data_IF_169369298140
#
_entry.id   IF_169369298140
#
_cell.length_a   1.000
_cell.length_b   1.000
_cell.length_c   1.000
_cell.angle_alpha   90.00
_cell.angle_beta   90.00
_cell.angle_gamma   90.00
#
_symmetry.space_group_name_H-M   'P 1'
#
loop_
_entity.id
_entity.type
_entity.pdbx_description
1 polymer ?
#
# COMPACT_ATOMS: atom_id res chain seq x y z
N UNK A 1 32.65 -25.29 -16.21
CA UNK A 1 33.47 -23.62 -15.81
C UNK A 1 31.91 -23.16 -15.11
N UNK A 2 32.02 -23.32 -13.78
CA UNK A 2 30.68 -22.24 -12.86
C UNK A 2 31.48 -21.05 -12.94
N UNK A 3 31.31 -20.15 -14.00
CA UNK A 3 31.02 -18.46 -13.72
C UNK A 3 30.65 -18.33 -12.61
N UNK A 4 31.59 -17.55 -11.43
CA UNK A 4 30.81 -17.59 -10.33
C UNK A 4 30.44 -15.96 -10.60
N UNK A 5 29.39 -15.68 -11.04
CA UNK A 5 28.33 -14.21 -11.23
C UNK A 5 28.68 -13.68 -9.81
N UNK A 6 29.86 -12.60 -10.14
CA UNK A 6 29.85 -11.23 -9.01
C UNK A 6 28.68 -10.69 -9.01
N UNK A 7 28.30 -10.70 -7.56
CA UNK A 7 27.17 -9.99 -6.98
C UNK A 7 27.38 -8.52 -7.22
N UNK A 8 26.66 -7.78 -7.05
CA UNK A 8 26.25 -6.19 -6.19
C UNK A 8 26.08 -6.09 -5.11
N UNK A 9 26.83 -5.64 -4.31
CA UNK A 9 26.99 -4.73 -2.93
C UNK A 9 25.99 -3.54 -3.28
N UNK A 10 24.81 -3.71 -2.94
CA UNK A 10 24.19 -2.31 -3.18
C UNK A 10 23.41 -1.99 -1.59
N UNK A 11 23.35 -0.87 -1.22
CA UNK A 11 22.78 0.06 -0.29
C UNK A 11 21.17 0.28 -0.68
N UNK A 12 20.25 -0.22 0.36
CA UNK A 12 18.74 0.14 0.42
C UNK A 12 18.04 0.30 1.21
N UNK A 13 17.52 1.77 1.11
CA UNK A 13 16.27 2.27 1.84
C UNK A 13 15.14 1.56 1.30
N UNK A 14 14.21 1.22 2.53
CA UNK A 14 13.19 0.40 2.43
C UNK A 14 12.45 0.92 3.37
N UNK A 15 11.63 1.62 3.14
CA UNK A 15 10.51 2.43 3.90
C UNK A 15 10.99 3.41 4.69
N UNK A 16 11.04 2.89 6.60
CA UNK A 16 11.68 3.17 7.57
C UNK A 16 12.90 2.45 8.22
N UNK A 17 13.41 1.75 7.40
CA UNK A 17 14.58 0.93 7.10
C UNK A 17 15.16 1.63 6.51
N UNK A 18 16.67 2.19 7.14
CA UNK A 18 17.49 3.09 6.05
C UNK A 18 18.74 2.11 6.15
N UNK A 19 19.70 2.41 5.15
CA UNK A 19 20.77 1.82 4.86
C UNK A 19 20.98 0.22 4.57
N UNK A 20 20.19 -0.25 4.65
CA UNK A 20 20.27 -1.74 4.33
C UNK A 20 21.46 -2.46 3.44
N UNK A 21 22.18 -3.23 3.81
CA UNK A 21 22.78 -4.10 3.00
C UNK A 21 21.93 -4.96 2.08
N UNK A 22 22.41 -5.43 0.86
CA UNK A 22 21.92 -6.58 -0.28
C UNK A 22 22.79 -7.14 -1.38
N UNK A 23 22.70 -7.79 -1.48
CA UNK A 23 23.55 -8.73 -2.30
C UNK A 23 22.94 -8.99 -3.65
N UNK A 24 23.07 -8.74 -4.64
CA UNK A 24 21.88 -9.23 -5.63
C UNK A 24 22.91 -9.60 -6.83
N UNK A 25 22.17 -10.60 -7.97
CA UNK A 25 22.70 -10.74 -9.19
C UNK A 25 22.54 -9.53 -10.38
N UNK A 26 23.79 -9.25 -10.88
CA UNK A 26 23.43 -8.49 -11.85
C UNK A 26 22.67 -8.50 -12.85
N UNK A 27 21.89 -9.62 -13.42
CA UNK A 27 20.91 -10.11 -13.92
C UNK A 27 19.29 -10.17 -13.71
N UNK A 28 19.61 -9.91 -12.17
CA UNK A 28 17.83 -9.25 -12.25
C UNK A 28 17.22 -8.43 -12.86
N UNK A 29 16.13 -8.47 -13.10
CA UNK A 29 15.04 -7.62 -13.13
C UNK A 29 14.49 -6.15 -12.06
N UNK A 30 14.40 -5.63 -12.05
CA UNK A 30 13.78 -4.77 -11.21
C UNK A 30 12.88 -5.36 -10.13
N UNK A 31 11.61 -5.80 -11.00
CA UNK A 31 10.47 -6.41 -10.42
C UNK A 31 10.86 -7.29 -9.42
N UNK A 32 12.07 -8.14 -9.59
CA UNK A 32 12.55 -9.16 -9.42
C UNK A 32 13.43 -8.99 -8.18
N UNK A 33 13.98 -8.17 -8.38
CA UNK A 33 14.88 -7.84 -7.06
C UNK A 33 13.58 -6.79 -5.69
N UNK A 34 12.55 -6.24 -6.31
CA UNK A 34 11.67 -5.61 -5.95
C UNK A 34 10.90 -7.25 -4.79
N UNK A 35 10.93 -7.78 -5.44
CA UNK A 35 9.85 -8.94 -4.50
C UNK A 35 10.89 -9.09 -3.77
N UNK A 36 12.36 -9.62 -4.05
CA UNK A 36 13.42 -10.44 -3.42
C UNK A 36 13.49 -9.26 -1.52
N UNK A 37 13.35 -8.08 -1.74
CA UNK A 37 13.25 -6.89 -1.10
C UNK A 37 11.82 -7.10 0.25
N UNK A 38 10.89 -7.23 -0.83
CA UNK A 38 9.03 -7.34 0.06
C UNK A 38 9.48 -8.82 0.60
N UNK A 39 10.21 -9.69 0.20
CA UNK A 39 9.91 -11.31 1.50
C UNK A 39 11.06 -10.99 1.86
N UNK A 40 12.52 -10.43 2.02
CA UNK A 40 12.83 -10.57 3.28
C UNK A 40 12.71 -9.00 4.98
N UNK A 41 11.97 -7.78 4.00
CA UNK A 41 11.35 -7.19 4.91
C UNK A 41 9.75 -7.60 5.61
N UNK A 42 9.28 -8.63 4.62
CA UNK A 42 7.65 -8.65 5.43
C UNK A 42 7.33 -8.73 6.63
N UNK A 43 7.98 -8.53 7.73
CA UNK A 43 8.29 -8.06 9.32
C UNK A 43 7.41 -6.62 9.44
N UNK A 44 7.71 -5.43 8.52
CA UNK A 44 7.07 -4.13 8.22
C UNK A 44 5.56 -4.49 7.89
N UNK A 45 5.09 -4.18 8.90
CA UNK A 45 3.68 -4.66 8.86
C UNK A 45 2.79 -3.84 7.86
N UNK A 46 3.43 -2.43 7.53
CA UNK A 46 2.64 -1.85 5.67
C UNK A 46 3.41 -1.82 4.80
N UNK A 47 4.42 -2.77 4.62
CA UNK A 47 5.27 -3.31 3.63
C UNK A 47 4.36 -4.46 2.75
N UNK A 48 3.55 -3.72 1.41
CA UNK A 48 2.77 -4.90 0.58
C UNK A 48 3.96 -6.07 -0.18
N UNK A 49 3.42 -6.82 -0.74
CA UNK A 49 3.95 -7.97 -1.12
C UNK A 49 3.55 -8.36 -2.40
N UNK A 50 3.50 -6.99 -3.55
CA UNK A 50 2.82 -6.52 -4.56
C UNK A 50 4.18 -6.09 -5.29
N UNK A 51 5.14 -6.47 -6.22
CA UNK A 51 6.11 -5.87 -6.62
C UNK A 51 5.83 -4.04 -7.21
N UNK A 52 4.97 -4.46 -8.43
CA UNK A 52 4.02 -3.35 -9.33
C UNK A 52 3.50 -2.40 -8.08
N UNK A 53 3.25 -2.46 -7.31
CA UNK A 53 3.23 -1.41 -5.98
C UNK A 53 4.02 -0.80 -5.71
N UNK A 54 5.49 -0.91 -6.30
CA UNK A 54 6.74 -0.26 -5.90
C UNK A 54 7.65 -0.06 -6.98
N UNK A 55 8.80 0.95 -6.98
CA UNK A 55 9.88 1.30 -7.66
C UNK A 55 10.87 1.59 -6.86
N UNK A 56 11.71 0.94 -7.69
CA UNK A 56 13.54 1.62 -7.39
C UNK A 56 14.26 2.87 -7.84
N UNK A 57 14.73 3.47 -6.78
CA UNK A 57 14.74 4.62 -7.12
C UNK A 57 16.54 4.85 -6.70
N UNK A 58 17.55 5.64 -7.63
CA UNK A 58 18.92 5.90 -7.20
C UNK A 58 18.70 6.96 -5.88
N UNK A 59 19.20 6.74 -5.34
CA UNK A 59 19.15 7.53 -4.12
C UNK A 59 20.08 9.04 -4.39
N UNK A 60 20.77 9.13 -5.51
CA UNK A 60 21.73 10.37 -5.72
C UNK A 60 20.57 11.46 -5.85
N UNK A 61 19.54 10.84 -6.75
CA UNK A 61 18.95 11.94 -7.82
C UNK A 61 17.65 11.28 -8.29
N UNK A 62 17.00 10.59 -7.26
CA UNK A 62 15.59 10.17 -6.82
C UNK A 62 15.54 9.68 -8.80
N UNK A 63 16.16 9.25 -9.54
CA UNK A 63 15.98 8.90 -10.55
C UNK A 63 15.28 7.40 -10.47
N UNK A 64 14.34 7.09 -11.48
CA UNK A 64 13.70 5.89 -11.27
C UNK A 64 14.68 4.64 -11.71
N UNK A 65 14.46 3.28 -11.68
CA UNK A 65 15.15 2.46 -12.48
C UNK A 65 14.06 1.93 -13.38
N UNK A 66 14.33 1.36 -14.57
CA UNK A 66 13.78 0.69 -15.61
C UNK A 66 13.19 -0.69 -15.40
N UNK A 67 12.30 -1.10 -15.24
CA UNK A 67 11.78 -2.24 -14.44
C UNK A 67 12.10 -3.52 -15.69
N UNK A 68 12.37 -3.05 -17.08
CA UNK A 68 12.34 -4.29 -18.18
C UNK A 68 14.11 -4.39 -18.41
N UNK A 69 14.56 -3.13 -17.56
CA UNK A 69 16.44 -3.82 -17.92
C UNK A 69 16.82 -4.63 -16.61
N UNK A 70 17.69 -5.01 -16.61
CA UNK A 70 18.47 -5.94 -15.28
C UNK A 70 19.20 -4.73 -14.51
N UNK A 71 19.49 -5.22 -13.49
CA UNK A 71 19.84 -3.98 -12.60
C UNK A 71 21.20 -3.76 -12.56
N UNK A 72 22.12 -4.44 -13.23
CA UNK A 72 23.05 -4.96 -13.20
C UNK A 72 23.96 -3.95 -14.54
N UNK A 73 22.85 -3.33 -15.34
CA UNK A 73 23.33 -2.67 -16.55
C UNK A 73 22.55 -1.05 -15.87
N UNK A 74 22.33 -0.43 -14.82
CA UNK A 74 21.54 1.44 -14.67
C UNK A 74 22.15 0.88 -13.36
N UNK A 75 22.79 0.30 -12.33
CA UNK A 75 23.77 0.45 -11.22
C UNK A 75 24.88 -0.11 -11.31
N UNK A 76 26.07 0.52 -10.49
CA UNK A 76 27.06 -0.06 -10.27
C UNK A 76 27.77 -1.06 -8.84
N UNK A 77 27.96 -1.64 -8.34
CA UNK A 77 28.91 -1.90 -6.99
C UNK A 77 28.80 -0.97 -6.21
N UNK A 78 28.11 -1.02 -4.81
CA UNK A 78 28.32 0.21 -3.75
C UNK A 78 26.94 1.23 -4.33
N UNK A 79 26.19 0.86 -5.48
CA UNK A 79 25.06 1.81 -5.42
C UNK A 79 24.21 2.35 -4.01
N UNK A 80 23.51 2.92 -3.77
CA UNK A 80 22.79 3.47 -3.48
C UNK A 80 20.80 3.22 -3.89
N UNK A 81 20.12 2.57 -3.29
CA UNK A 81 18.36 2.72 -3.95
C UNK A 81 17.46 3.07 -2.54
N UNK A 82 16.47 3.84 -3.13
CA UNK A 82 15.08 3.76 -2.04
C UNK A 82 14.44 3.01 -3.06
N UNK A 83 13.60 1.96 -2.06
CA UNK A 83 12.04 1.54 -2.06
C UNK A 83 11.20 2.72 -2.22
N UNK A 84 10.29 2.93 -3.41
CA UNK A 84 8.79 3.96 -3.49
C UNK A 84 8.00 3.11 -3.45
N UNK A 85 6.85 3.97 -3.09
CA UNK A 85 5.83 3.09 -3.50
C UNK A 85 4.86 4.11 -4.30
N UNK A 86 4.61 3.19 -5.33
CA UNK A 86 4.25 4.06 -6.83
C UNK A 86 3.26 5.00 -6.58
N UNK A 87 3.41 6.12 -6.99
CA UNK A 87 1.71 6.91 -6.74
C UNK A 87 0.81 7.05 -7.31
N UNK A 88 0.00 7.01 -7.35
CA UNK A 88 -1.49 6.19 -7.78
C UNK A 88 -2.06 8.31 -8.69
N UNK A 89 -2.74 8.03 -9.42
CA UNK A 89 -3.47 9.56 -9.64
C UNK A 89 -5.01 9.60 -8.62
N UNK A 90 -5.04 10.81 -8.35
CA UNK A 90 -6.44 10.89 -7.14
C UNK A 90 -7.87 11.00 -7.72
N UNK A 91 -8.69 10.42 -7.30
CA UNK A 91 -9.83 9.99 -8.52
C UNK A 91 -10.41 11.57 -7.92
N UNK A 92 -11.38 12.06 -9.01
CA UNK A 92 -12.18 13.14 -8.81
C UNK A 92 -12.76 13.82 -7.51
N UNK A 93 -12.92 14.26 -6.84
CA UNK A 93 -13.34 14.88 -5.69
C UNK A 93 -12.37 14.03 -4.25
N UNK A 94 -11.78 13.63 -4.51
CA UNK A 94 -10.94 13.29 -3.44
C UNK A 94 -9.98 13.86 -2.78
N UNK A 95 -9.29 13.95 -1.98
CA UNK A 95 -7.98 14.19 -1.10
C UNK A 95 -7.13 13.45 -0.55
N UNK A 96 -5.63 13.20 -0.58
CA UNK A 96 -4.97 12.89 0.43
C UNK A 96 -5.09 12.50 1.60
N UNK A 97 -4.89 11.53 2.47
CA UNK A 97 -5.43 11.57 3.62
C UNK A 97 -4.10 12.54 3.98
N UNK A 98 -4.08 12.88 5.15
CA UNK A 98 -3.05 13.62 6.17
C UNK A 98 -1.77 13.07 6.70
N UNK A 99 -1.89 11.28 6.45
CA UNK A 99 -1.33 10.58 7.31
C UNK A 99 -1.34 9.07 6.12
N UNK A 100 0.19 8.43 5.88
CA UNK A 100 0.34 7.24 5.19
C UNK A 100 -0.51 6.05 6.05
N UNK A 101 -1.38 5.79 5.09
CA UNK A 101 -2.52 4.58 6.28
C UNK A 101 -2.75 3.71 5.31
N UNK A 102 -2.60 2.62 6.02
CA UNK A 102 -2.91 1.24 5.10
C UNK A 102 -3.77 0.38 5.56
N UNK A 103 -4.66 -0.46 4.83
CA UNK A 103 -5.83 -1.51 5.42
C UNK A 103 -4.50 -3.22 4.85
N UNK A 104 -4.07 -3.69 6.00
CA UNK A 104 -3.71 -5.17 5.99
C UNK A 104 -4.20 -6.56 5.75
N UNK A 105 -4.63 -7.42 4.67
CA UNK A 105 -5.45 -8.38 5.04
C UNK A 105 -4.70 -9.40 5.51
N UNK A 106 -5.24 -10.00 6.46
CA UNK A 106 -4.60 -10.63 7.72
C UNK A 106 -4.45 -12.13 7.22
N UNK A 107 -4.68 -13.15 6.35
CA UNK A 107 -4.72 -14.10 5.74
C UNK A 107 -3.66 -14.25 4.82
N UNK A 108 -3.49 -13.55 3.61
CA UNK A 108 -2.65 -13.09 2.64
C UNK A 108 -1.39 -11.93 2.91
N UNK A 109 -1.29 -11.56 3.69
CA UNK A 109 -0.65 -10.12 4.59
C UNK A 109 -0.89 -8.99 3.37
N UNK A 110 -1.42 -9.19 2.25
CA UNK A 110 -1.85 -8.16 1.58
C UNK A 110 -1.99 -7.64 1.81
N UNK A 111 -1.23 -5.86 1.35
CA UNK A 111 -1.33 -4.37 1.77
C UNK A 111 -1.96 -3.50 1.03
N UNK A 112 -3.35 -2.47 1.33
CA UNK A 112 -3.24 -1.62 0.96
C UNK A 112 -3.75 -0.23 0.92
N UNK A 113 -2.31 0.52 0.20
CA UNK A 113 -2.29 1.98 0.44
C UNK A 113 -3.90 2.74 0.32
N UNK A 114 -4.15 3.24 1.54
CA UNK A 114 -5.22 3.94 0.81
C UNK A 114 -4.76 5.62 0.45
N UNK A 115 -4.42 5.75 -0.73
CA UNK A 115 -4.24 7.00 -1.57
C UNK A 115 -4.79 8.14 -1.51
N UNK A 116 -6.55 8.01 -1.04
CA UNK A 116 -7.41 8.93 -1.19
C UNK A 116 -8.09 9.04 -0.06
N UNK A 117 -8.92 9.53 -0.05
CA UNK A 117 -10.26 9.61 1.11
C UNK A 117 -11.31 10.44 0.22
N UNK A 118 -12.81 10.76 0.45
CA UNK A 118 -13.37 8.99 0.80
C UNK A 118 -12.72 7.92 0.12
N UNK A 119 -12.29 6.93 1.12
CA UNK A 119 -11.92 5.62 0.05
C UNK A 119 -12.52 4.56 0.45
N UNK A 120 -12.94 3.42 -0.54
CA UNK A 120 -13.97 2.44 -0.48
C UNK A 120 -13.67 1.05 -0.59
N UNK A 121 -13.78 0.17 0.25
CA UNK A 121 -13.31 -1.09 0.67
C UNK A 121 -14.33 -1.51 0.30
N UNK A 122 -14.22 -2.62 -1.16
CA UNK A 122 -15.51 -3.25 -1.99
C UNK A 122 -14.84 -3.92 -3.23
N UNK A 123 -15.89 -4.21 -3.89
CA UNK A 123 -15.57 -5.47 -5.20
C UNK A 123 -15.55 -4.42 -6.50
N UNK A 124 -14.36 -4.49 -7.28
CA UNK A 124 -14.81 -3.86 -8.69
C UNK A 124 -15.83 -4.57 -9.38
N UNK A 125 -16.25 -3.65 -10.19
CA UNK A 125 -17.22 -4.38 -11.03
C UNK A 125 -17.31 -3.80 -12.57
N UNK A 126 -17.49 -4.34 -13.10
CA UNK A 126 -17.73 -3.87 -14.64
C UNK A 126 -18.48 -2.99 -14.51
N UNK A 127 -18.24 -1.65 -15.70
CA UNK A 127 -19.81 -0.43 -16.08
C UNK A 127 -20.11 -0.15 -15.09
N UNK A 128 -19.44 -0.11 -13.49
CA UNK A 128 -20.00 0.55 -12.68
C UNK A 128 -19.56 2.44 -11.86
N UNK A 129 -20.33 3.34 -11.85
CA UNK A 129 -19.73 4.54 -11.75
C UNK A 129 -19.13 4.45 -10.78
N UNK A 130 -17.98 5.52 -10.68
CA UNK A 130 -17.41 5.69 -9.11
C UNK A 130 -15.90 3.89 -9.06
N UNK A 131 -16.18 3.58 -9.71
CA UNK A 131 -15.34 2.55 -9.29
C UNK A 131 -13.73 2.96 -9.14
N UNK A 132 -13.05 4.42 -9.06
CA UNK A 132 -12.58 5.00 -9.05
C UNK A 132 -12.17 4.85 -7.75
N UNK A 133 -13.38 5.20 -7.09
CA UNK A 133 -13.04 6.03 -5.61
C UNK A 133 -12.52 4.30 -4.58
N UNK A 134 -12.70 2.97 -5.14
CA UNK A 134 -12.47 1.81 -4.61
C UNK A 134 -11.04 1.72 -4.35
N UNK A 135 -10.57 2.45 -3.32
CA UNK A 135 -9.32 1.86 -2.98
C UNK A 135 -8.43 0.37 -2.59
N UNK A 136 -9.77 -0.22 -1.88
CA UNK A 136 -9.25 -1.54 -1.69
C UNK A 136 -10.12 -2.54 -2.17
N UNK A 137 -9.69 -2.98 -3.01
CA UNK A 137 -10.24 -4.67 -4.42
C UNK A 137 -10.21 -5.49 -3.73
N UNK A 138 -11.64 -6.20 -3.18
CA UNK A 138 -11.49 -7.59 -2.82
C UNK A 138 -12.18 -8.29 -4.07
N UNK A 139 -12.25 -7.67 -5.14
CA UNK A 139 -12.67 -8.75 -6.27
C UNK A 139 -11.91 -10.17 -6.60
N UNK A 140 -10.45 -9.87 -6.18
CA UNK A 140 -9.19 -11.15 -6.50
C UNK A 140 -9.54 -12.34 -5.51
N UNK A 141 -10.28 -12.19 -4.39
CA UNK A 141 -10.53 -13.32 -3.09
C UNK A 141 -11.36 -13.80 -3.57
N UNK A 142 -11.53 -15.16 -3.25
CA UNK A 142 -12.37 -16.12 -3.87
C UNK A 142 -13.82 -16.02 -2.84
N UNK A 143 -13.86 -15.88 -1.72
CA UNK A 143 -14.89 -15.17 -1.57
C UNK A 143 -15.83 -13.66 -2.11
N UNK A 144 -15.17 -12.98 -2.70
CA UNK A 144 -15.99 -12.12 -3.83
C UNK A 144 -17.00 -11.40 -4.15
N UNK A 145 -18.16 -12.28 -3.91
CA UNK A 145 -19.01 -12.47 -4.23
C UNK A 145 -20.07 -12.00 -2.88
N UNK A 146 -19.46 -12.11 -2.07
CA UNK A 146 -20.32 -11.95 -0.64
C UNK A 146 -19.74 -10.51 -0.18
N UNK A 147 -19.07 -9.97 -0.93
CA UNK A 147 -18.45 -8.42 -0.75
C UNK A 147 -19.43 -7.49 -1.66
N UNK A 148 -19.82 -6.49 -0.86
CA UNK A 148 -20.36 -5.33 -1.66
C UNK A 148 -19.45 -5.07 -2.93
N UNK A 149 -20.45 -3.76 -3.61
CA UNK A 149 -19.30 -3.61 -5.19
C UNK A 149 -18.50 -2.00 -4.29
N UNK A 150 -19.32 -1.54 -3.10
CA UNK A 150 -19.37 -0.73 -2.19
C UNK A 150 -19.72 -1.44 -0.82
N UNK A 151 -18.87 -1.72 -0.15
CA UNK A 151 -18.91 -2.65 1.06
C UNK A 151 -18.78 -0.86 2.33
N UNK A 152 -17.70 -0.66 2.60
CA UNK A 152 -17.16 0.22 3.36
C UNK A 152 -17.15 1.45 3.26
N UNK A 153 -16.79 2.13 3.34
CA UNK A 153 -16.10 3.56 3.44
C UNK A 153 -15.05 4.21 4.17
N UNK A 154 -14.35 4.75 4.06
CA UNK A 154 -13.01 5.12 4.91
C UNK A 154 -12.69 6.72 5.10
N UNK A 155 -13.08 7.80 6.23
CA UNK A 155 -12.28 9.05 5.63
C UNK A 155 -12.11 9.50 6.44
N UNK A 156 -11.18 10.83 6.79
CA UNK A 156 -10.31 11.45 7.93
C UNK A 156 -11.70 12.96 7.99
N UNK A 157 -11.39 13.33 9.10
CA UNK A 157 -11.61 14.60 9.64
C UNK A 157 -10.73 15.24 10.97
N UNK A 158 -10.43 16.21 10.40
CA UNK A 158 -9.51 16.82 11.38
C UNK A 158 -8.31 15.93 12.05
N UNK A 159 -7.94 14.67 11.10
CA UNK A 159 -6.97 14.20 11.03
C UNK A 159 -7.00 12.70 12.20
N UNK A 160 -8.52 12.61 12.25
CA UNK A 160 -9.03 11.65 12.75
C UNK A 160 -9.47 10.25 11.67
N UNK A 161 -9.81 9.11 11.78
CA UNK A 161 -10.30 8.51 10.68
C UNK A 161 -11.54 7.73 11.34
N UNK A 162 -12.36 7.87 10.47
CA UNK A 162 -13.94 7.55 10.41
C UNK A 162 -14.35 5.97 9.56
N UNK A 163 -15.01 5.34 9.64
CA UNK A 163 -15.01 4.30 8.77
C UNK A 163 -17.05 3.70 8.93
N UNK A 164 -17.59 3.81 7.96
CA UNK A 164 -19.22 3.19 7.77
C UNK A 164 -19.10 2.57 6.80
N UNK A 165 -20.43 1.70 7.12
CA UNK A 165 -20.57 0.80 5.83
C UNK A 165 -22.30 1.27 5.50
N UNK A 166 -21.94 1.22 3.91
CA UNK A 166 -22.51 1.07 2.54
C UNK A 166 -23.23 0.35 2.22
N UNK A 167 -23.39 -1.00 2.68
CA UNK A 167 -24.05 -1.88 2.17
C UNK A 167 -24.81 -2.45 3.29
N UNK A 168 -25.76 -3.84 2.36
CA UNK A 168 -26.53 -4.23 4.00
C UNK A 168 -25.72 -5.39 4.60
N UNK A 169 -24.51 -5.72 4.03
CA UNK A 169 -23.60 -6.54 3.97
C UNK A 169 -23.18 -6.56 6.13
N UNK A 170 -23.07 -7.51 7.02
CA UNK A 170 -22.89 -6.62 8.21
C UNK A 170 -20.88 -6.41 7.99
N UNK A 171 -20.54 -5.91 8.92
CA UNK A 171 -19.96 -5.54 8.98
C UNK A 171 -18.60 -5.22 10.64
N UNK A 172 -17.73 -5.89 11.32
CA UNK A 172 -17.35 -5.59 12.34
C UNK A 172 -16.25 -5.19 12.42
N UNK A 173 -15.88 -4.27 13.64
CA UNK A 173 -14.81 -3.45 13.89
C UNK A 173 -14.32 -4.24 15.30
N UNK A 174 -13.41 -4.68 15.28
CA UNK A 174 -12.20 -5.15 16.52
C UNK A 174 -11.15 -4.69 17.09
N UNK A 175 -11.50 -4.13 17.91
CA UNK A 175 -10.59 -3.35 18.91
C UNK A 175 -10.09 -3.69 20.12
N UNK A 176 -8.86 -4.69 20.05
CA UNK A 176 -8.13 -5.19 21.24
C UNK A 176 -9.11 -5.96 21.90
N UNK A 177 -9.19 -6.12 22.94
CA UNK A 177 -10.13 -7.39 23.91
C UNK A 177 -11.42 -6.93 24.07
N UNK A 178 -11.93 -5.45 23.37
CA UNK A 178 -12.95 -5.21 23.45
C UNK A 178 -14.31 -5.95 22.95
N UNK A 179 -15.47 -6.29 22.66
CA UNK A 179 -16.63 -6.66 22.07
C UNK A 179 -17.30 -6.37 21.38
N UNK A 180 -17.32 -6.99 19.51
CA UNK A 180 -17.14 -6.21 17.88
C UNK A 180 -18.09 -5.51 18.03
N UNK A 181 -17.92 -4.19 17.59
CA UNK A 181 -19.08 -3.27 17.44
C UNK A 181 -19.12 -3.30 15.99
N UNK A 182 -20.27 -3.32 15.80
CA UNK A 182 -20.92 -3.33 14.81
C UNK A 182 -21.02 -2.04 13.74
N UNK A 183 -20.31 -2.07 12.14
CA UNK A 183 -19.83 -0.93 11.80
C UNK A 183 -21.76 -0.54 10.83
N UNK A 184 -22.24 0.25 11.15
CA UNK A 184 -23.20 0.68 10.22
C UNK A 184 -23.11 1.69 9.63
N UNK A 185 -24.27 2.59 9.14
CA UNK A 185 -24.17 3.86 8.60
C UNK A 185 -23.47 4.95 9.26
N UNK A 186 -23.91 4.95 10.30
CA UNK A 186 -23.14 5.99 11.18
C UNK A 186 -21.56 6.01 10.95
N UNK A 187 -20.71 6.69 10.80
CA UNK A 187 -19.61 6.80 11.06
C UNK A 187 -19.29 6.48 12.40
N UNK A 188 -18.04 5.41 12.81
CA UNK A 188 -17.16 5.22 13.78
C UNK A 188 -16.00 5.54 13.38
N UNK A 189 -15.33 5.96 15.19
CA UNK A 189 -13.97 6.13 14.69
C UNK A 189 -13.08 4.94 14.61
N UNK A 190 -12.02 4.73 13.50
CA UNK A 190 -11.13 4.12 13.34
C UNK A 190 -9.76 4.16 13.92
N UNK A 191 -9.06 3.48 14.72
CA UNK A 191 -8.01 3.94 15.49
C UNK A 191 -6.80 2.71 14.67
N UNK A 192 -5.85 3.25 15.06
CA UNK A 192 -4.46 2.21 14.20
C UNK A 192 -5.00 1.00 14.84
N UNK A 193 -3.80 -0.28 14.61
CA UNK A 193 -4.40 -1.64 15.59
C UNK A 193 -5.93 -1.93 15.16
N UNK A 194 -7.07 -1.47 15.11
CA UNK A 194 -8.16 -1.74 14.65
C UNK A 194 -8.42 -2.71 13.58
N UNK A 195 -8.95 -3.99 13.67
CA UNK A 195 -9.48 -5.01 12.54
C UNK A 195 -11.20 -4.65 11.92
N UNK A 196 -11.01 -4.28 10.58
CA UNK A 196 -12.41 -4.50 10.27
C UNK A 196 -12.33 -5.41 9.71
N UNK A 197 -13.72 -6.35 10.06
CA UNK A 197 -14.03 -7.90 9.52
C UNK A 197 -15.42 -7.70 8.81
N UNK A 198 -15.21 -8.57 7.54
CA UNK A 198 -16.02 -8.80 6.60
C UNK A 198 -16.56 -10.56 7.04
N UNK A 199 -17.20 -10.64 8.01
CA UNK A 199 -17.65 -11.97 8.56
C UNK A 199 -18.05 -12.93 7.48
N UNK A 200 -19.04 -12.28 6.87
CA UNK A 200 -19.62 -13.64 5.38
C UNK A 200 -18.50 -13.68 4.51
N UNK A 201 -17.61 -12.72 4.02
CA UNK A 201 -16.33 -12.87 3.27
C UNK A 201 -15.00 -13.73 3.65
N UNK A 202 -14.98 -13.96 5.15
CA UNK A 202 -13.71 -14.28 5.73
C UNK A 202 -12.75 -13.57 5.52
N UNK A 203 -12.77 -11.95 5.49
CA UNK A 203 -12.06 -10.87 5.33
C UNK A 203 -11.67 -10.56 6.34
N UNK A 204 -10.15 -10.11 6.48
CA UNK A 204 -10.19 -9.34 8.12
C UNK A 204 -8.90 -8.31 7.44
N UNK A 205 -9.42 -7.35 7.75
CA UNK A 205 -8.46 -5.91 7.35
C UNK A 205 -8.03 -5.27 8.73
N UNK A 206 -6.52 -5.10 8.95
CA UNK A 206 -6.06 -4.35 9.95
C UNK A 206 -5.57 -3.02 9.55
N UNK A 207 -6.32 -1.82 10.31
CA UNK A 207 -5.93 -0.70 9.93
C UNK A 207 -4.51 -0.30 10.49
N UNK A 208 -4.02 0.34 9.62
CA UNK A 208 -2.51 0.78 10.29
C UNK A 208 -1.73 1.97 9.84
N UNK A 209 -1.65 3.08 10.83
CA UNK A 209 -1.12 4.55 10.07
C UNK A 209 0.40 4.23 10.65
N UNK A 210 0.73 4.80 9.23
CA UNK A 210 2.68 5.15 9.30
C UNK A 210 2.63 6.15 10.25
N UNK A 211 3.68 6.57 11.63
CA UNK A 211 3.92 7.65 11.86
C UNK A 211 5.16 8.21 11.51
N UNK A 212 5.03 8.59 10.03
CA UNK A 212 5.87 9.41 9.12
C UNK A 212 5.67 10.50 9.18
N UNK A 213 7.35 11.24 8.89
CA UNK A 213 6.94 12.85 8.52
C UNK A 213 6.04 12.76 6.99
N UNK A 214 5.05 13.67 7.01
CA UNK A 214 3.93 14.60 5.93
C UNK A 214 4.75 14.33 5.15
N UNK A 215 3.38 13.15 4.11
CA UNK A 215 4.22 13.78 2.56
C UNK A 215 4.80 14.98 1.80
N UNK A 216 6.17 15.21 1.09
CA UNK A 216 6.26 16.48 1.00
C UNK A 216 4.70 17.17 0.09
N UNK A 217 4.49 18.18 0.37
CA UNK A 217 3.68 18.56 -0.16
C UNK A 217 4.05 18.79 -1.72
N UNK A 218 3.60 19.16 -2.63
CA UNK A 218 3.56 19.51 -3.95
C UNK A 218 4.14 20.86 -4.15
N UNK A 219 5.19 20.66 -4.54
CA UNK A 219 6.13 22.51 -4.93
C UNK A 219 5.14 23.61 -5.62
N UNK A 220 4.10 23.87 -5.19
CA UNK A 220 3.51 24.80 -5.74
C UNK A 220 4.65 25.88 -6.80
N UNK A 221 5.41 25.58 -7.88
CA UNK A 221 5.81 26.30 -8.88
C UNK A 221 5.27 27.41 -9.19
N UNK A 222 5.22 28.46 -9.04
CA UNK A 222 4.41 29.86 -9.46
C UNK A 222 4.42 29.96 -11.42
N UNK A 223 3.51 29.50 -11.82
CA UNK A 223 3.64 30.16 -13.17
C UNK A 223 4.26 31.42 -13.75
N UNK A 224 5.01 31.40 -14.07
CA UNK A 224 5.93 32.85 -14.50
C UNK A 224 4.97 33.23 -15.43
N UNK A 225 4.69 34.69 -15.41
CA UNK A 225 3.86 35.13 -16.25
C UNK A 225 4.45 35.84 -17.45
#
# INVERSE_FOLDING_TARGET
MSGSQTRLELRIDVLDKKDQGALALPTLTVPQFVDAILNEFSEIEYLGNVASDYQLEKASDGTPLDDSTPIGQQVGNGASLVLVERERPLPELTMRPSQDVYLREQATGKVFKLCWQPAIVGRLAESQPYNELVAVDLKPYGTALRVSRRHLQITEDGGQFFIENLSKNPALLLRNQDKPAEITATPLPLQPGDVVELDRADIALKFIVRNGAPAAAPSDEPAAA
#
